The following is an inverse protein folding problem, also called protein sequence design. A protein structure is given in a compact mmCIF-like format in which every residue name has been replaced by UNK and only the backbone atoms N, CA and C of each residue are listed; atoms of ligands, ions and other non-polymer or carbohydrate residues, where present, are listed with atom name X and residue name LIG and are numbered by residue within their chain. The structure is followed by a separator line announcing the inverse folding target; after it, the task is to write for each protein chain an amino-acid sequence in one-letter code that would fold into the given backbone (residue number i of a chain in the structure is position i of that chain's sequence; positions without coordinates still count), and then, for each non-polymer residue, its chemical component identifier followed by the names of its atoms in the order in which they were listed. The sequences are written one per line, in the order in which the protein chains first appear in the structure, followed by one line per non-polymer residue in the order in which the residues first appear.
data_IF_615768795962
#
_entry.id   IF_615768795962
#
_cell.length_a   1.000
_cell.length_b   1.000
_cell.length_c   1.000
_cell.angle_alpha   90.00
_cell.angle_beta   90.00
_cell.angle_gamma   90.00
#
_symmetry.space_group_name_H-M   'P 1'
#
loop_
_entity.id
_entity.type
_entity.pdbx_description
1 polymer ?
#
# COMPACT_ATOMS: atom_id res chain seq x y z
N UNK A 1 -40.12 1.04 -44.46
CA UNK A 1 -38.56 0.81 -45.41
C UNK A 1 -37.39 1.89 -44.57
N UNK A 2 -37.82 2.21 -42.98
CA UNK A 2 -36.08 2.46 -42.35
C UNK A 2 -35.50 1.26 -41.60
N UNK A 3 -36.15 0.63 -40.69
CA UNK A 3 -35.30 -0.05 -40.23
C UNK A 3 -34.32 -1.13 -40.20
N UNK A 4 -34.19 -1.33 -41.39
CA UNK A 4 -33.20 -2.27 -42.26
C UNK A 4 -32.09 -1.30 -42.09
N UNK A 5 -31.86 0.26 -42.29
CA UNK A 5 -30.53 0.85 -42.68
C UNK A 5 -30.37 1.40 -41.54
N UNK A 6 -31.11 1.26 -40.25
CA UNK A 6 -30.57 1.61 -39.03
C UNK A 6 -29.93 0.45 -38.42
N UNK A 7 -30.32 -1.21 -38.81
CA UNK A 7 -29.60 -2.28 -38.18
C UNK A 7 -28.76 -2.45 -39.20
N UNK A 8 -28.23 -1.92 -40.05
CA UNK A 8 -27.12 -2.06 -40.56
C UNK A 8 -26.19 -0.82 -40.15
N UNK A 9 -26.50 -0.02 -40.29
CA UNK A 9 -25.22 0.82 -39.13
C UNK A 9 -24.77 0.61 -37.84
N UNK A 10 -25.90 0.30 -36.79
CA UNK A 10 -25.40 -0.23 -35.57
C UNK A 10 -24.73 -1.43 -35.16
N UNK A 11 -24.91 -1.96 -36.52
CA UNK A 11 -23.70 -3.39 -37.06
C UNK A 11 -22.41 -2.80 -37.13
N UNK A 12 -22.41 -2.06 -38.12
CA UNK A 12 -21.88 -1.45 -38.47
C UNK A 12 -20.69 -0.76 -37.50
N UNK A 13 -21.28 -0.25 -36.66
CA UNK A 13 -20.49 0.56 -35.20
C UNK A 13 -19.72 -0.44 -34.54
N UNK A 14 -20.91 -1.74 -34.18
CA UNK A 14 -20.29 -2.68 -33.11
C UNK A 14 -19.09 -3.58 -33.76
N UNK A 15 -19.60 -3.72 -35.03
CA UNK A 15 -18.16 -4.37 -35.53
C UNK A 15 -17.10 -3.56 -35.68
N UNK A 16 -16.71 -2.29 -35.64
CA UNK A 16 -15.76 -1.51 -35.95
C UNK A 16 -15.01 -1.41 -34.16
N UNK A 17 -15.89 -1.06 -33.15
CA UNK A 17 -15.51 -1.22 -32.09
C UNK A 17 -15.12 -2.32 -31.25
N UNK A 18 -15.40 -3.26 -32.14
CA UNK A 18 -14.83 -5.03 -31.80
C UNK A 18 -13.87 -5.16 -32.03
N UNK A 19 -13.51 -4.59 -33.42
CA UNK A 19 -12.07 -4.73 -33.97
C UNK A 19 -11.47 -3.69 -33.43
N UNK A 20 -11.69 -2.05 -32.64
CA UNK A 20 -10.89 -1.79 -32.37
C UNK A 20 -10.53 -2.15 -31.24
N UNK A 21 -11.24 -2.70 -29.99
CA UNK A 21 -11.44 -3.36 -29.02
C UNK A 21 -10.34 -4.32 -29.14
N UNK A 22 -11.07 -5.59 -29.97
CA UNK A 22 -9.39 -6.43 -30.30
C UNK A 22 -8.42 -6.39 -30.41
N UNK A 23 -7.87 -4.62 -30.96
CA UNK A 23 -6.78 -4.76 -31.82
C UNK A 23 -6.16 -4.00 -30.67
N UNK A 24 -6.30 -3.51 -29.49
CA UNK A 24 -6.26 -2.81 -28.68
C UNK A 24 -5.63 -3.77 -27.52
N UNK A 25 -7.01 -4.73 -26.97
CA UNK A 25 -6.50 -5.71 -26.16
C UNK A 25 -5.14 -6.35 -25.97
N UNK A 26 -4.08 -6.95 -26.93
CA UNK A 26 -3.05 -7.53 -27.03
C UNK A 26 -2.06 -6.50 -26.55
N UNK A 27 -2.34 -5.61 -27.16
CA UNK A 27 -0.98 -4.15 -26.97
C UNK A 27 -1.52 -3.92 -25.21
N UNK A 28 -2.36 -3.72 -25.04
CA UNK A 28 -2.59 -3.30 -23.45
C UNK A 28 -2.12 -4.65 -22.80
N UNK A 29 -2.23 -6.21 -22.94
CA UNK A 29 -1.82 -7.58 -22.17
C UNK A 29 -0.83 -7.42 -22.32
N UNK A 30 0.68 -7.27 -23.52
CA UNK A 30 1.80 -6.88 -23.45
C UNK A 30 2.33 -5.65 -22.90
N UNK A 31 1.94 -4.47 -22.69
CA UNK A 31 2.59 -3.61 -21.74
C UNK A 31 2.45 -3.87 -20.48
N UNK A 32 1.43 -4.19 -19.81
CA UNK A 32 0.72 -4.65 -18.37
C UNK A 32 1.72 -6.02 -18.06
N UNK A 33 2.08 -6.96 -18.93
CA UNK A 33 3.31 -7.93 -19.14
C UNK A 33 4.67 -7.29 -19.01
N UNK A 34 4.85 -6.26 -19.63
CA UNK A 34 6.46 -5.57 -19.31
C UNK A 34 6.32 -4.73 -18.02
N UNK A 35 5.56 -4.18 -17.57
CA UNK A 35 5.33 -3.04 -16.36
C UNK A 35 4.78 -4.22 -15.12
N UNK A 36 4.95 -5.23 -15.07
CA UNK A 36 4.61 -6.22 -13.97
C UNK A 36 6.26 -6.93 -13.71
N UNK A 37 6.86 -7.31 -14.89
CA UNK A 37 7.95 -8.11 -15.15
C UNK A 37 8.99 -6.85 -14.35
N UNK A 38 8.90 -5.43 -14.84
CA UNK A 38 10.02 -3.84 -14.50
C UNK A 38 9.68 -4.50 -13.01
N UNK A 39 8.55 -3.88 -12.72
CA UNK A 39 7.80 -4.09 -11.17
C UNK A 39 8.63 -5.06 -10.14
N UNK A 40 8.66 -6.26 -10.73
CA UNK A 40 9.10 -7.58 -9.65
C UNK A 40 10.57 -7.34 -9.44
N UNK A 41 11.15 -7.03 -10.69
CA UNK A 41 12.67 -6.38 -11.08
C UNK A 41 13.10 -5.44 -10.02
N UNK A 42 12.04 -4.13 -9.84
CA UNK A 42 12.13 -2.80 -9.00
C UNK A 42 12.22 -3.63 -7.41
N UNK A 43 11.07 -4.34 -6.96
CA UNK A 43 10.99 -4.82 -5.49
C UNK A 43 12.44 -5.83 -5.37
N UNK A 44 13.00 -6.39 -6.14
CA UNK A 44 13.87 -7.58 -6.09
C UNK A 44 15.34 -6.67 -5.88
N UNK A 45 15.45 -5.34 -6.71
CA UNK A 45 16.33 -4.69 -6.77
C UNK A 45 16.34 -3.84 -5.51
N UNK A 46 15.61 -3.13 -4.71
CA UNK A 46 15.21 -2.49 -3.86
C UNK A 46 15.49 -3.05 -2.61
N UNK A 47 14.95 -4.54 -2.26
CA UNK A 47 15.81 -5.44 -1.59
C UNK A 47 17.16 -5.46 -1.50
N UNK A 48 17.57 -5.72 -2.59
CA UNK A 48 18.83 -5.96 -2.37
C UNK A 48 19.87 -4.43 -2.26
N UNK A 49 19.53 -3.32 -2.80
CA UNK A 49 19.88 -2.55 -2.17
C UNK A 49 19.92 -2.00 -0.64
N UNK A 50 19.14 -2.94 0.25
CA UNK A 50 18.54 -2.08 1.48
C UNK A 50 18.45 -3.73 2.67
N UNK A 51 19.12 -4.45 2.12
CA UNK A 51 19.23 -5.79 2.88
C UNK A 51 20.17 -5.72 3.91
N UNK A 52 21.11 -4.66 3.87
CA UNK A 52 22.07 -4.40 5.11
C UNK A 52 21.98 -2.94 5.43
N UNK A 53 21.09 -2.23 5.39
CA UNK A 53 20.47 -0.80 5.93
C UNK A 53 19.21 -0.86 6.58
N UNK A 54 17.96 -0.60 5.88
CA UNK A 54 16.65 -0.85 6.29
C UNK A 54 15.97 -1.69 6.55
N UNK A 55 16.37 -2.91 5.84
CA UNK A 55 16.03 -4.21 5.98
C UNK A 55 16.79 -4.93 7.16
N UNK A 56 17.71 -4.56 7.76
CA UNK A 56 18.82 -5.22 8.11
C UNK A 56 18.10 -5.66 9.15
N UNK A 57 16.99 -5.56 10.08
CA UNK A 57 16.59 -5.84 11.23
C UNK A 57 15.48 -5.95 10.65
N UNK A 58 14.62 -6.93 9.72
CA UNK A 58 13.33 -7.37 9.62
C UNK A 58 13.35 -8.49 10.42
N UNK A 59 11.97 -8.18 11.49
CA UNK A 59 11.70 -9.16 12.57
C UNK A 59 10.01 -10.08 11.65
N UNK A 60 9.64 -10.90 12.75
CA UNK A 60 8.35 -11.70 12.13
C UNK A 60 7.16 -10.96 11.69
N UNK A 61 7.05 -9.92 11.87
CA UNK A 61 6.10 -8.92 11.79
C UNK A 61 6.14 -8.66 10.24
N UNK A 62 6.84 -7.53 10.38
CA UNK A 62 7.74 -7.19 8.97
C UNK A 62 7.70 -8.00 7.45
N UNK A 63 8.05 -9.08 8.01
CA UNK A 63 8.19 -10.25 7.15
C UNK A 63 6.54 -10.72 6.85
N UNK A 64 5.80 -11.00 7.60
CA UNK A 64 4.37 -11.31 7.91
C UNK A 64 3.47 -10.25 6.44
N UNK A 65 4.37 -8.89 6.90
CA UNK A 65 3.22 -7.96 6.00
C UNK A 65 3.80 -7.66 4.77
N UNK A 66 5.26 -7.98 4.84
CA UNK A 66 5.43 -7.92 3.21
C UNK A 66 5.02 -9.11 2.43
N UNK A 67 5.02 -10.06 3.19
CA UNK A 67 4.36 -11.44 2.37
C UNK A 67 3.16 -11.34 2.05
N UNK A 68 2.17 -10.80 2.68
CA UNK A 68 0.39 -10.36 2.83
C UNK A 68 0.95 -9.35 1.70
N UNK A 69 1.76 -8.38 1.19
CA UNK A 69 2.01 -7.12 0.48
C UNK A 69 1.67 -7.63 -1.32
N UNK A 70 2.93 -8.95 -0.79
CA UNK A 70 3.51 -10.02 -2.29
C UNK A 70 2.53 -10.44 -2.74
N UNK A 71 1.51 -11.30 -1.97
CA UNK A 71 0.23 -11.64 -2.28
C UNK A 71 -0.89 -11.23 -2.49
N UNK A 72 -1.04 -10.07 -2.20
CA UNK A 72 -1.78 -9.01 -2.95
C UNK A 72 -1.71 -9.07 -4.60
N UNK A 73 -0.35 -8.19 -4.25
CA UNK A 73 0.33 -7.93 -5.85
C UNK A 73 -0.07 -8.94 -6.79
N UNK A 74 0.35 -10.15 -6.08
CA UNK A 74 0.03 -11.42 -6.88
C UNK A 74 -1.30 -11.48 -7.81
N UNK A 75 -1.88 -11.74 -6.70
CA UNK A 75 -3.13 -11.71 -6.83
C UNK A 75 -4.18 -10.67 -7.74
N UNK A 76 -3.39 -9.51 -7.48
CA UNK A 76 -4.28 -8.89 -8.10
C UNK A 76 -3.66 -8.37 -9.94
N UNK A 77 -2.61 -8.76 -9.88
CA UNK A 77 -1.79 -8.79 -11.66
C UNK A 77 -1.55 -10.25 -11.69
N UNK A 78 -2.17 -11.30 -11.21
CA UNK A 78 -1.90 -12.52 -11.99
C UNK A 78 -2.27 -13.08 -13.17
N UNK A 79 -3.25 -12.09 -13.99
CA UNK A 79 -3.30 -12.51 -15.52
C UNK A 79 -2.46 -11.51 -16.49
N UNK A 80 -1.05 -10.64 -15.48
CA UNK A 80 0.04 -10.57 -16.17
C UNK A 80 1.33 -11.01 -15.66
N UNK A 81 1.53 -11.99 -14.85
CA UNK A 81 2.26 -12.20 -14.33
C UNK A 81 3.17 -13.33 -15.51
N UNK A 82 4.24 -12.93 -16.10
CA UNK A 82 5.00 -13.97 -16.80
C UNK A 82 5.67 -15.10 -16.41
N UNK A 83 5.80 -16.02 -16.75
CA UNK A 83 7.18 -17.20 -16.06
C UNK A 83 8.50 -16.08 -15.30
N UNK A 84 8.88 -15.04 -15.86
CA UNK A 84 10.23 -14.89 -15.23
C UNK A 84 9.68 -13.80 -14.10
N UNK A 85 8.49 -13.51 -14.48
CA UNK A 85 8.02 -12.68 -13.22
C UNK A 85 7.90 -13.32 -11.85
N UNK A 86 7.46 -14.53 -12.02
CA UNK A 86 6.37 -15.59 -11.13
C UNK A 86 7.86 -16.36 -10.24
N UNK A 87 9.04 -16.10 -11.40
CA UNK A 87 10.53 -16.95 -10.47
C UNK A 87 11.10 -15.71 -10.19
N UNK A 88 11.05 -14.37 -10.02
CA UNK A 88 11.79 -13.00 -9.79
C UNK A 88 10.76 -12.75 -8.32
N UNK A 89 9.70 -13.46 -8.13
CA UNK A 89 8.64 -12.85 -7.21
C UNK A 89 9.45 -13.65 -6.22
N UNK A 90 9.35 -14.96 -6.84
CA UNK A 90 9.61 -16.39 -5.88
C UNK A 90 11.15 -16.12 -4.90
N UNK A 91 11.95 -15.53 -5.86
CA UNK A 91 13.29 -15.40 -5.18
C UNK A 91 12.64 -14.27 -4.31
N UNK A 92 12.54 -13.11 -4.83
CA UNK A 92 12.25 -12.26 -3.22
C UNK A 92 11.98 -13.27 -2.24
N UNK A 93 10.22 -13.58 -2.27
CA UNK A 93 10.35 -14.20 -1.01
C UNK A 93 10.99 -14.68 -0.30
N UNK A 94 11.80 -16.09 -1.05
CA UNK A 94 13.13 -16.85 -0.39
C UNK A 94 13.74 -15.86 0.10
N UNK A 95 14.26 -14.96 -0.51
CA UNK A 95 15.60 -13.80 0.23
C UNK A 95 15.19 -13.41 1.51
N UNK A 96 13.52 -12.66 1.14
CA UNK A 96 12.68 -11.83 2.43
C UNK A 96 12.75 -12.86 3.40
N UNK A 97 12.53 -14.46 3.32
CA UNK A 97 12.46 -15.34 4.85
C UNK A 97 13.94 -15.50 5.18
N UNK A 98 14.86 -15.87 4.29
CA UNK A 98 16.52 -15.87 4.61
C UNK A 98 16.89 -14.38 5.70
N UNK A 99 16.69 -13.59 4.92
CA UNK A 99 16.76 -12.02 5.99
C UNK A 99 16.25 -12.21 7.35
N UNK A 100 14.94 -12.57 7.30
CA UNK A 100 14.15 -12.39 8.69
C UNK A 100 14.70 -13.62 9.20
N UNK A 101 15.02 -15.00 8.88
CA UNK A 101 16.26 -15.68 9.66
C UNK A 101 16.75 -15.40 10.36
N UNK A 102 17.82 -14.36 9.54
CA UNK A 102 19.04 -14.11 9.71
C UNK A 102 18.68 -13.27 11.12
N UNK A 103 17.95 -12.06 10.77
CA UNK A 103 17.66 -10.81 11.87
C UNK A 103 17.27 -11.57 12.99
N UNK A 104 16.18 -12.90 12.96
CA UNK A 104 16.24 -13.07 14.27
C UNK A 104 17.13 -14.19 14.89
N UNK A 105 18.40 -14.61 14.09
CA UNK A 105 19.54 -15.20 14.66
C UNK A 105 20.16 -14.33 15.41
N UNK A 106 20.40 -13.12 14.95
CA UNK A 106 21.48 -12.07 15.56
C UNK A 106 20.24 -11.40 16.39
N UNK A 107 19.42 -11.06 16.28
CA UNK A 107 19.09 -11.03 17.95
C UNK A 107 18.90 -11.64 18.83
N UNK A 108 19.24 -12.88 18.82
CA UNK A 108 19.17 -13.66 19.89
C UNK A 108 20.95 -13.85 20.31
N UNK A 109 22.00 -13.97 19.84
CA UNK A 109 23.10 -13.54 20.09
C UNK A 109 23.58 -12.21 20.53
N UNK A 110 22.54 -11.64 20.43
CA UNK A 110 23.06 -9.99 21.01
C UNK A 110 21.79 -9.33 21.91
N UNK A 111 21.50 -10.19 22.97
CA UNK A 111 20.29 -9.28 23.56
C UNK A 111 21.14 -8.25 24.42
N UNK A 112 21.78 -7.99 24.70
CA UNK A 112 22.72 -7.26 25.68
C UNK A 112 22.69 -5.87 25.75
N UNK A 113 22.30 -5.07 24.38
CA UNK A 113 22.59 -3.47 24.11
C UNK A 113 21.04 -2.54 24.33
N UNK A 114 20.02 -2.98 24.97
CA UNK A 114 19.00 -2.61 25.43
C UNK A 114 18.39 -2.14 26.67
N UNK A 115 19.61 -3.30 27.69
CA UNK A 115 19.76 -2.89 29.33
C UNK A 115 20.69 -2.20 29.80
N UNK A 116 20.60 -1.01 30.38
CA UNK A 116 21.44 -0.72 31.31
C UNK A 116 21.33 -1.37 32.63
N UNK A 117 22.81 -1.30 33.07
CA UNK A 117 22.62 -2.79 33.85
C UNK A 117 22.06 -1.85 35.23
N UNK A 118 21.13 -1.72 35.99
CA UNK A 118 21.24 -1.46 37.00
C UNK A 118 21.11 -2.33 38.00
N UNK A 119 22.23 -2.07 38.85
CA UNK A 119 23.42 -3.11 39.83
C UNK A 119 22.14 -3.48 40.68
N UNK A 120 22.45 -5.03 40.93
CA UNK A 120 21.72 -5.82 42.04
C UNK A 120 20.89 -6.82 41.91
N UNK A 121 21.08 -8.43 41.40
CA UNK A 121 19.77 -9.06 41.93
C UNK A 121 21.04 -10.43 41.94
N UNK A 122 21.46 -11.07 42.95
CA UNK A 122 21.65 -12.87 42.43
C UNK A 122 20.63 -13.76 41.82
N UNK A 123 20.67 -14.97 41.21
CA UNK A 123 20.54 -15.96 41.68
C UNK A 123 18.69 -16.03 40.94
N UNK A 124 18.02 -16.30 39.35
CA UNK A 124 17.25 -17.23 39.06
C UNK A 124 17.86 -17.43 37.91
N UNK A 125 18.41 -18.94 37.32
CA UNK A 125 17.97 -19.75 36.00
C UNK A 125 17.08 -19.40 35.35
N UNK A 126 16.68 -18.14 34.35
CA UNK A 126 15.76 -18.27 33.46
C UNK A 126 16.07 -19.13 32.32
N UNK A 127 14.96 -20.20 32.60
CA UNK A 127 15.10 -21.04 31.00
C UNK A 127 13.85 -20.01 30.29
N UNK A 128 14.49 -19.00 29.84
CA UNK A 128 13.46 -18.51 28.53
C UNK A 128 14.65 -18.62 27.50
N UNK A 129 14.24 -20.08 27.13
CA UNK A 129 14.41 -20.27 25.35
C UNK A 129 13.07 -19.71 25.05
N UNK A 130 13.64 -18.91 24.39
CA UNK A 130 13.02 -17.80 23.33
C UNK A 130 12.98 -19.25 22.25
N UNK A 131 11.91 -19.26 21.98
CA UNK A 131 11.72 -20.11 20.60
C UNK A 131 12.28 -19.44 19.47
N UNK A 132 13.21 -20.38 19.26
CA UNK A 132 13.84 -19.61 17.55
C UNK A 132 12.96 -19.85 16.57
N UNK A 133 12.23 -18.84 16.26
CA UNK A 133 11.48 -19.07 14.90
C UNK A 133 12.04 -19.67 14.14
N UNK A 134 11.38 -20.71 13.82
CA UNK A 134 11.72 -21.70 12.80
C UNK A 134 11.03 -21.18 11.40
N UNK A 135 12.16 -21.13 10.05
CA UNK A 135 11.33 -20.63 8.83
C UNK A 135 10.04 -21.34 8.47
N UNK A 136 9.89 -22.18 8.69
CA UNK A 136 8.62 -23.03 8.59
C UNK A 136 7.50 -22.37 9.47
N UNK A 137 7.87 -21.64 11.02
CA UNK A 137 6.74 -20.82 11.63
C UNK A 137 6.89 -19.26 10.73
N UNK A 138 8.03 -19.18 10.55
CA UNK A 138 7.62 -17.53 9.59
C UNK A 138 6.74 -17.49 8.44
N UNK A 139 6.70 -18.90 7.87
CA UNK A 139 5.97 -19.23 6.86
C UNK A 139 4.11 -19.51 7.53
N UNK A 140 4.08 -20.09 8.07
CA UNK A 140 2.79 -20.17 8.49
C UNK A 140 2.42 -18.88 9.09
N UNK A 141 3.00 -18.53 10.12
CA UNK A 141 2.70 -16.51 10.86
C UNK A 141 2.04 -15.65 9.43
N UNK A 142 3.07 -15.52 8.18
CA UNK A 142 2.82 -14.92 6.81
C UNK A 142 1.52 -15.54 6.37
N UNK A 143 1.30 -16.84 5.99
CA UNK A 143 0.12 -17.23 5.75
C UNK A 143 -1.05 -17.43 6.42
N UNK A 144 -1.13 -17.14 8.15
CA UNK A 144 -2.09 -16.86 9.46
C UNK A 144 -2.46 -15.25 8.86
N UNK A 145 -1.23 -14.46 8.40
CA UNK A 145 -1.67 -13.39 8.23
C UNK A 145 -2.46 -12.51 6.80
N UNK A 146 -2.37 -13.70 5.78
CA UNK A 146 -2.50 -13.17 4.64
C UNK A 146 -4.48 -13.97 4.75
N UNK A 147 -4.34 -14.73 4.91
CA UNK A 147 -5.91 -15.70 5.08
C UNK A 147 -6.69 -14.37 6.25
N UNK A 148 -5.96 -13.91 7.23
CA UNK A 148 -7.00 -13.04 7.97
C UNK A 148 -7.01 -11.68 7.64
N UNK A 149 -6.41 -11.12 6.49
CA UNK A 149 -6.03 -9.91 5.86
C UNK A 149 -6.67 -9.27 4.01
N UNK A 150 -6.41 -10.30 3.63
CA UNK A 150 -6.59 -10.24 2.44
C UNK A 150 -7.70 -10.75 1.39
N UNK A 151 -8.56 -11.09 2.14
CA UNK A 151 -9.77 -10.75 1.15
C UNK A 151 -10.15 -9.33 1.40
N UNK A 152 -10.41 -8.93 2.61
CA UNK A 152 -10.83 -7.90 3.01
C UNK A 152 -9.86 -6.75 2.22
N UNK A 153 -8.64 -6.71 1.78
CA UNK A 153 -7.69 -5.97 1.06
C UNK A 153 -8.32 -5.92 -0.20
N UNK A 154 -9.05 -7.08 -0.79
CA UNK A 154 -8.81 -6.91 -2.35
C UNK A 154 -10.67 -6.63 -2.56
N UNK A 155 -11.52 -6.93 -1.56
CA UNK A 155 -12.83 -6.42 -1.54
C UNK A 155 -12.94 -4.74 -1.37
N UNK A 156 -11.47 -4.07 -0.96
CA UNK A 156 -11.24 -2.54 -0.49
C UNK A 156 -11.21 -2.22 -1.91
N UNK A 157 -10.10 -3.17 -2.67
CA UNK A 157 -9.80 -2.87 -3.95
C UNK A 157 -10.93 -2.62 -5.28
N UNK A 158 -11.58 -3.69 -4.92
CA UNK A 158 -12.78 -4.29 -6.11
C UNK A 158 -13.56 -2.99 -6.09
N UNK A 159 -14.23 -2.24 -4.27
CA UNK A 159 -14.67 -1.66 -4.27
C UNK A 159 -14.22 -0.01 -5.09
N UNK A 160 -12.76 -0.02 -4.78
CA UNK A 160 -12.37 1.37 -5.06
C UNK A 160 -12.38 1.42 -6.74
N UNK A 161 -12.47 0.33 -7.09
CA UNK A 161 -12.92 0.22 -8.88
C UNK A 161 -14.21 0.25 -8.82
N UNK A 162 -14.88 -0.13 -8.87
CA UNK A 162 -16.66 0.24 -8.50
C UNK A 162 -16.75 1.68 -8.91
N UNK A 163 -16.14 2.18 -7.82
CA UNK A 163 -16.46 3.71 -7.47
C UNK A 163 -16.22 4.71 -8.73
N UNK A 164 -14.56 4.17 -9.05
CA UNK A 164 -13.96 4.72 -9.89
C UNK A 164 -14.80 4.93 -11.30
N UNK A 165 -15.01 3.23 -11.77
CA UNK A 165 -15.97 3.48 -12.75
C UNK A 165 -17.32 3.79 -12.92
N UNK A 166 -18.33 4.25 -12.03
CA UNK A 166 -19.36 4.81 -11.64
C UNK A 166 -19.19 6.38 -11.93
N UNK A 167 -17.88 6.50 -11.18
CA UNK A 167 -17.72 8.25 -11.50
C UNK A 167 -17.85 8.41 -12.92
N UNK A 168 -17.06 7.64 -13.67
CA UNK A 168 -16.78 7.81 -15.16
C UNK A 168 -18.12 7.76 -15.89
N UNK A 169 -19.18 7.04 -14.95
CA UNK A 169 -20.29 6.81 -15.98
C UNK A 169 -21.27 7.92 -15.67
N UNK A 170 -21.44 8.74 -14.50
CA UNK A 170 -22.06 10.19 -14.21
C UNK A 170 -21.71 10.77 -14.79
N UNK A 171 -23.06 11.59 -16.07
CA UNK A 171 -22.74 12.46 -16.56
C UNK A 171 -22.85 13.51 -15.64
N UNK A 172 -21.94 14.60 -15.98
CA UNK A 172 -22.07 16.11 -15.66
C UNK A 172 -23.56 16.60 -15.94
N UNK A 173 -24.64 15.96 -15.49
CA UNK A 173 -26.15 16.41 -16.02
C UNK A 173 -26.00 17.73 -15.02
N UNK A 174 -25.45 18.96 -15.52
CA UNK A 174 -25.72 20.20 -15.45
C UNK A 174 -27.12 20.45 -15.61
N UNK A 175 -28.21 21.72 -15.14
CA UNK A 175 -28.93 21.34 -15.86
C UNK A 175 -28.56 22.75 -16.53
N UNK A 176 -28.41 22.73 -17.61
CA UNK A 176 -28.76 23.74 -18.33
C UNK A 176 -30.09 24.73 -17.57
N UNK A 177 -29.82 25.63 -16.65
CA UNK A 177 -30.69 26.89 -16.29
C UNK A 177 -29.71 27.89 -16.49
N UNK A 178 -30.63 28.74 -17.01
CA UNK A 178 -29.94 30.08 -17.56
C UNK A 178 -29.22 31.22 -16.54
N UNK A 179 -28.63 31.53 -16.32
CA UNK A 179 -27.44 32.19 -15.52
C UNK A 179 -28.65 33.52 -15.12
N UNK A 180 -29.17 34.17 -13.88
CA UNK A 180 -28.99 35.54 -13.66
C UNK A 180 -27.40 35.91 -13.53
N UNK A 181 -27.13 37.00 -13.30
CA UNK A 181 -25.50 37.83 -13.42
C UNK A 181 -25.86 38.50 -12.47
N UNK A 182 -25.05 38.96 -11.36
CA UNK A 182 -24.27 39.87 -10.36
C UNK A 182 -25.52 40.78 -9.91
N UNK A 183 -25.81 41.13 -8.37
CA UNK A 183 -25.79 42.01 -7.98
C UNK A 183 -27.06 42.30 -6.75
N UNK A 184 -27.28 42.01 -6.30
CA UNK A 184 -28.02 42.61 -5.22
C UNK A 184 -27.49 42.60 -3.58
N UNK A 185 -27.33 43.37 -2.84
CA UNK A 185 -26.16 43.66 -1.54
C UNK A 185 -26.99 43.92 -0.46
N UNK A 186 -26.65 43.55 0.89
CA UNK A 186 -26.86 43.66 2.38
C UNK A 186 -28.13 43.38 2.77
N UNK A 187 -28.03 41.91 3.51
CA UNK A 187 -28.75 41.85 4.96
C UNK A 187 -28.39 40.32 5.76
N UNK A 188 -27.81 41.41 6.97
CA UNK A 188 -26.91 40.43 8.33
C UNK A 188 -27.58 39.37 8.77
N UNK A 189 -26.93 38.61 9.66
CA UNK A 189 -27.65 37.39 10.46
C UNK A 189 -27.95 36.07 10.37
N UNK A 190 -26.97 35.36 10.25
CA UNK A 190 -27.05 33.68 11.58
C UNK A 190 -25.77 33.27 11.00
N UNK A 191 -25.09 32.71 11.99
CA UNK A 191 -23.97 31.83 11.78
C UNK A 191 -23.72 30.43 11.14
N UNK A 192 -22.65 30.50 10.86
CA UNK A 192 -22.08 29.01 9.88
C UNK A 192 -21.63 28.25 11.26
N UNK A 193 -22.43 27.07 11.23
CA UNK A 193 -21.26 25.52 11.75
C UNK A 193 -20.57 25.06 10.69
N UNK A 194 -19.48 25.56 11.40
CA UNK A 194 -18.36 25.15 10.97
C UNK A 194 -17.82 23.29 11.48
N UNK A 195 -17.84 22.45 10.23
CA UNK A 195 -17.43 21.18 10.75
C UNK A 195 -16.00 20.78 10.30
N UNK A 196 -15.54 20.69 11.64
CA UNK A 196 -13.71 21.01 11.45
C UNK A 196 -13.39 19.59 10.86
N UNK A 197 -12.59 19.62 10.03
CA UNK A 197 -11.48 18.50 9.78
C UNK A 197 -10.55 18.79 10.35
N UNK A 198 -10.00 17.36 11.31
CA UNK A 198 -8.99 16.77 12.49
C UNK A 198 -7.01 17.06 11.51
N UNK A 199 -6.53 18.21 11.63
CA UNK A 199 -5.34 18.88 11.42
C UNK A 199 -4.43 18.62 12.50
N UNK A 200 -3.60 17.39 12.73
CA UNK A 200 -2.47 17.22 13.82
C UNK A 200 -1.30 18.61 13.99
N UNK A 201 -1.36 19.01 15.29
CA UNK A 201 -0.91 20.12 15.79
C UNK A 201 0.14 19.73 16.71
N UNK A 202 1.02 19.02 17.22
CA UNK A 202 2.49 19.47 17.98
C UNK A 202 2.05 20.37 19.60
N UNK A 203 2.15 19.49 20.28
CA UNK A 203 1.93 20.24 21.78
C UNK A 203 3.41 20.16 22.31
N UNK A 204 3.96 21.14 22.38
CA UNK A 204 5.34 21.58 23.49
C UNK A 204 4.34 22.39 24.28
N UNK A 205 4.40 21.99 25.34
CA UNK A 205 3.83 22.43 26.32
C UNK A 205 5.34 23.16 27.16
N UNK A 206 5.48 24.61 27.46
CA UNK A 206 6.60 25.05 28.69
C UNK A 206 6.17 25.79 29.96
N UNK A 207 7.10 25.72 30.28
CA UNK A 207 6.94 26.64 31.69
C UNK A 207 8.15 27.19 32.02
N UNK A 208 7.91 28.97 32.04
CA UNK A 208 8.23 29.74 32.31
C UNK A 208 9.81 30.01 33.29
N UNK A 209 10.85 31.15 32.76
CA UNK A 209 11.12 32.35 33.08
C UNK A 209 12.37 32.76 32.26
N UNK A 210 11.74 34.21 32.58
CA UNK A 210 13.19 34.79 31.91
C UNK A 210 14.12 35.64 32.71
N UNK A 211 15.36 35.39 32.45
CA UNK A 211 16.45 36.27 33.17
C UNK A 211 17.36 37.25 32.03
N UNK A 212 17.61 38.01 32.32
CA UNK A 212 18.63 39.48 31.54
C UNK A 212 19.94 38.97 31.14
N UNK A 213 20.76 39.10 29.93
CA UNK A 213 21.99 40.04 29.36
C UNK A 213 22.78 40.33 30.89
N UNK A 214 23.93 39.49 30.31
CA UNK A 214 25.33 40.39 30.23
C UNK A 214 26.29 39.86 29.78
N UNK A 215 27.13 40.32 28.79
CA UNK A 215 28.26 40.09 28.42
C UNK A 215 29.76 40.81 28.97
N UNK A 216 30.64 40.17 28.78
CA UNK A 216 32.28 40.98 29.20
C UNK A 216 32.62 40.42 30.06
N UNK A 217 33.70 39.78 30.55
CA UNK A 217 35.40 40.51 29.67
C UNK A 217 35.41 38.83 29.58
#
# INVERSE_FOLDING_TARGET
MYPHVYFERVDAILTFYFQVYSGARPLLEKTMKILVEGLVDIFLSVFHENKTKDIRLLDANGFCQLMLELEYFETVLHTYFSPEAQQAMKSLQENLLEKACESVAEAMENPGHQRRPTRGSEDTASDDRQPSVSPDDLLVLAQQCSSDLLQGELERTRLNIACFMESTLQPTAAPAGPKPAAHSSYQAQHAPVQTSSPSFRRQQTGTSSPVVSRRRR
#
